data_IF_934805372725
#
_entry.id   IF_934805372725
#
_cell.length_a   1.000
_cell.length_b   1.000
_cell.length_c   1.000
_cell.angle_alpha   90.00
_cell.angle_beta   90.00
_cell.angle_gamma   90.00
#
_symmetry.space_group_name_H-M   'P 1'
#
loop_
_entity.id
_entity.type
_entity.pdbx_description
1 polymer ?
#
# COMPACT_ATOMS: atom_id res chain seq x y z
N UNK A 1 -7.52 10.07 6.12
CA UNK A 1 -7.56 8.88 7.63
C UNK A 1 -6.89 7.72 6.98
N UNK A 2 -7.62 7.21 5.95
CA UNK A 2 -7.31 5.86 6.64
C UNK A 2 -5.57 5.51 6.00
N UNK A 3 -5.15 6.87 4.86
CA UNK A 3 -3.62 6.51 4.51
C UNK A 3 -2.55 6.32 5.86
N UNK A 4 -3.44 7.49 6.65
CA UNK A 4 -2.26 7.40 7.49
C UNK A 4 -2.33 5.98 8.86
N UNK A 5 -3.29 5.43 8.51
CA UNK A 5 -3.18 3.88 8.90
C UNK A 5 -2.14 2.88 8.43
N UNK A 6 -2.88 2.94 7.02
CA UNK A 6 -1.53 2.31 5.91
C UNK A 6 -0.20 2.70 6.29
N UNK A 7 0.47 4.11 6.61
CA UNK A 7 1.75 4.26 6.83
C UNK A 7 2.18 4.00 8.00
N UNK A 8 1.03 4.08 8.98
CA UNK A 8 1.49 3.86 10.61
C UNK A 8 1.90 2.49 10.59
N UNK A 9 1.08 1.33 9.93
CA UNK A 9 1.35 0.04 9.91
C UNK A 9 2.25 -0.71 9.10
N UNK A 10 3.09 0.15 8.44
CA UNK A 10 3.84 -0.44 7.62
C UNK A 10 5.15 0.58 7.81
N UNK A 11 5.17 1.82 8.56
CA UNK A 11 5.94 2.55 9.74
C UNK A 11 7.14 1.06 10.82
N UNK A 12 6.11 0.34 10.91
CA UNK A 12 6.94 -0.92 12.30
C UNK A 12 7.79 -1.70 11.20
N UNK A 13 7.83 -1.66 10.55
CA UNK A 13 8.85 -2.68 9.72
C UNK A 13 10.03 -2.33 9.50
N UNK A 14 9.81 -0.22 9.84
CA UNK A 14 11.28 0.62 9.59
C UNK A 14 12.08 0.44 7.99
N UNK A 15 11.39 -0.02 7.05
CA UNK A 15 12.03 -0.40 5.85
C UNK A 15 13.41 0.85 5.74
N UNK A 16 14.16 0.09 5.09
CA UNK A 16 14.83 1.51 4.04
C UNK A 16 14.04 1.83 2.67
N UNK A 17 14.36 3.10 2.47
CA UNK A 17 13.66 3.97 1.77
C UNK A 17 13.77 3.63 0.33
N UNK A 18 14.53 2.64 -0.17
CA UNK A 18 15.24 1.97 -1.39
C UNK A 18 14.06 1.00 -1.56
N UNK A 19 13.53 0.69 -0.71
CA UNK A 19 12.45 -0.66 -0.52
C UNK A 19 11.05 -0.11 -0.97
N UNK A 20 10.57 0.97 -0.77
CA UNK A 20 9.24 1.30 -0.71
C UNK A 20 8.98 2.42 -1.54
N UNK A 21 8.06 3.42 -1.91
CA UNK A 21 8.22 4.84 -2.46
C UNK A 21 6.38 4.72 -2.08
N UNK A 22 6.14 6.08 -1.56
CA UNK A 22 5.16 7.00 -1.21
C UNK A 22 4.31 7.64 -2.05
N UNK A 23 3.38 7.22 -3.12
CA UNK A 23 3.20 8.13 -4.48
C UNK A 23 1.81 9.22 -3.84
N UNK A 24 1.92 10.28 -3.63
CA UNK A 24 1.00 11.49 -3.12
C UNK A 24 0.16 11.91 -4.15
N UNK A 25 -1.10 11.21 -4.62
CA UNK A 25 -1.67 11.10 -6.09
C UNK A 25 -2.36 12.71 -6.07
N UNK A 26 -2.26 13.81 -5.02
CA UNK A 26 -3.05 14.73 -5.09
C UNK A 26 -1.76 15.88 -5.20
N UNK A 27 -0.26 15.48 -5.07
CA UNK A 27 0.72 16.24 -5.56
C UNK A 27 1.35 16.02 -7.08
N UNK A 28 0.77 14.79 -7.51
CA UNK A 28 1.42 14.61 -8.82
C UNK A 28 0.38 15.26 -10.10
N UNK A 29 0.36 16.73 -10.31
CA UNK A 29 -0.18 17.19 -11.11
C UNK A 29 0.43 17.01 -12.51
N UNK A 30 1.36 16.30 -12.80
CA UNK A 30 1.89 15.78 -14.14
C UNK A 30 0.50 14.68 -14.27
N UNK A 31 -0.39 14.13 -13.64
CA UNK A 31 -0.65 12.51 -13.80
C UNK A 31 -2.20 13.15 -13.65
N UNK A 32 -3.31 12.40 -14.80
CA UNK A 32 -5.01 12.76 -14.36
C UNK A 32 -5.00 11.75 -13.59
N UNK A 33 -5.31 12.94 -12.22
CA UNK A 33 -5.65 11.73 -11.55
C UNK A 33 -6.91 11.38 -11.14
N UNK A 34 -7.97 12.05 -11.75
CA UNK A 34 -9.75 10.98 -12.26
C UNK A 34 -9.23 9.91 -12.86
N UNK A 35 -8.52 9.69 -13.94
CA UNK A 35 -8.86 8.81 -14.60
C UNK A 35 -8.15 7.73 -14.15
N UNK A 36 -6.83 8.29 -13.02
CA UNK A 36 -6.35 7.08 -11.99
C UNK A 36 -7.28 6.73 -11.19
N UNK A 37 -8.63 6.72 -10.55
CA UNK A 37 -9.33 6.29 -10.16
C UNK A 37 -10.16 5.55 -10.70
N UNK A 38 -10.44 6.48 -11.86
CA UNK A 38 -11.50 5.18 -12.66
C UNK A 38 -10.53 4.13 -12.91
N UNK A 39 -9.61 4.23 -13.59
CA UNK A 39 -8.59 2.77 -13.67
C UNK A 39 -8.71 2.14 -12.00
N UNK A 40 -8.54 2.33 -10.87
CA UNK A 40 -8.51 1.59 -9.87
C UNK A 40 -9.98 1.26 -9.50
N UNK A 41 -11.00 1.06 -9.58
CA UNK A 41 -12.49 1.45 -9.71
C UNK A 41 -12.21 0.12 -10.62
N UNK A 42 -11.67 -0.07 -12.07
CA UNK A 42 -11.67 -1.12 -13.26
C UNK A 42 -11.31 -2.13 -12.75
N UNK A 43 -9.73 -1.87 -12.23
CA UNK A 43 -8.79 -3.34 -11.76
C UNK A 43 -9.15 -3.72 -10.35
N UNK A 44 -9.37 -2.88 -9.29
CA UNK A 44 -9.80 -3.28 -7.95
C UNK A 44 -10.95 -2.83 -7.41
N UNK A 45 -11.80 -2.79 -8.22
CA UNK A 45 -13.37 -2.60 -7.60
C UNK A 45 -13.49 -1.63 -6.55
N UNK A 46 -12.74 -0.69 -6.58
CA UNK A 46 -12.89 1.16 -5.76
C UNK A 46 -11.99 2.12 -6.46
N UNK A 47 -12.30 3.48 -6.27
CA UNK A 47 -11.64 4.57 -6.68
C UNK A 47 -10.80 4.87 -5.14
N UNK A 48 -10.84 4.68 -4.28
CA UNK A 48 -10.34 5.10 -2.90
C UNK A 48 -8.75 4.71 -2.86
N UNK A 49 -8.64 5.67 -2.13
CA UNK A 49 -6.88 5.27 -1.48
C UNK A 49 -6.90 5.73 0.05
N UNK A 50 -5.72 4.64 0.58
CA UNK A 50 -4.44 4.31 -0.16
C UNK A 50 -4.69 3.29 -1.07
N UNK A 51 -4.15 2.65 -1.97
CA UNK A 51 -4.11 1.22 -2.90
C UNK A 51 -2.40 0.49 -2.12
N UNK A 52 -2.63 -0.23 -1.21
CA UNK A 52 -1.45 -0.19 -1.23
C UNK A 52 -0.99 -1.66 -1.41
N UNK A 53 0.30 -1.86 -2.11
CA UNK A 53 1.30 -3.25 -2.91
C UNK A 53 2.29 -3.78 -2.16
N UNK A 54 2.70 -4.67 -2.19
CA UNK A 54 3.46 -5.71 -1.79
C UNK A 54 4.08 -6.52 -2.71
N UNK A 55 5.39 -6.40 -2.73
CA UNK A 55 5.23 -7.56 -4.08
C UNK A 55 4.95 -7.49 -5.57
N UNK A 56 4.33 -5.98 -5.76
CA UNK A 56 3.66 -6.24 -6.72
C UNK A 56 1.87 -6.44 -7.10
N UNK A 57 1.87 -7.25 -5.73
CA UNK A 57 0.39 -7.46 -5.46
C UNK A 57 0.06 -6.65 -4.79
N UNK A 58 -2.03 -6.05 -5.21
CA UNK A 58 -2.66 -5.11 -4.04
C UNK A 58 -3.08 -6.36 -2.81
N UNK A 59 -2.97 -5.71 -1.77
CA UNK A 59 -3.19 -6.46 -0.75
C UNK A 59 -4.35 -5.61 -0.01
N UNK A 60 -4.84 -3.98 -0.46
CA UNK A 60 -5.63 -3.66 0.09
C UNK A 60 -5.58 -2.14 0.50
N UNK A 61 -6.47 -1.86 1.37
CA UNK A 61 -6.37 0.24 1.72
C UNK A 61 -6.12 -0.21 3.24
N UNK A 62 -6.65 1.08 4.07
CA UNK A 62 -6.20 1.25 5.13
C UNK A 62 -6.23 0.24 6.39
N UNK A 63 -7.33 -0.32 6.25
CA UNK A 63 -8.04 -1.05 6.86
C UNK A 63 -7.16 -2.27 7.00
N UNK A 64 -7.35 -2.83 5.66
CA UNK A 64 -6.83 -4.07 5.12
C UNK A 64 -5.59 -4.35 5.92
N UNK A 65 -4.38 -3.10 5.94
CA UNK A 65 -3.26 -3.28 6.44
C UNK A 65 -2.91 -3.67 7.87
N UNK A 66 -3.79 -2.69 8.14
CA UNK A 66 -3.60 -2.90 9.73
C UNK A 66 -4.25 -4.66 10.01
N UNK A 67 -5.23 -4.90 9.51
CA UNK A 67 -5.81 -6.25 9.80
C UNK A 67 -4.67 -7.23 9.61
N UNK A 68 -4.29 -7.28 8.60
CA UNK A 68 -2.91 -7.97 8.15
C UNK A 68 -1.69 -7.69 8.94
N UNK A 69 -1.64 -6.29 10.01
CA UNK A 69 -0.61 -6.34 10.79
C UNK A 69 -1.02 -7.33 11.94
N UNK A 70 -2.40 -6.87 12.36
CA UNK A 70 -2.25 -7.77 13.66
C UNK A 70 -2.71 -9.28 13.27
N UNK A 71 -2.92 -9.61 12.10
CA UNK A 71 -2.78 -11.02 11.47
C UNK A 71 -1.66 -11.42 11.71
N UNK A 72 -0.51 -10.99 11.83
CA UNK A 72 1.00 -11.15 11.57
C UNK A 72 1.31 -11.54 10.10
N UNK A 73 0.33 -11.59 9.25
CA UNK A 73 0.50 -11.80 7.66
C UNK A 73 1.38 -10.71 7.04
N UNK A 74 0.92 -9.84 7.53
CA UNK A 74 2.03 -8.41 6.82
C UNK A 74 3.45 -8.16 6.84
N UNK A 75 3.95 -9.12 7.40
CA UNK A 75 5.30 -9.42 8.12
C UNK A 75 5.87 -10.22 7.21
N UNK A 76 4.80 -11.54 7.05
CA UNK A 76 5.20 -12.68 5.78
C UNK A 76 5.17 -11.79 4.55
N UNK A 77 4.33 -10.94 4.51
CA UNK A 77 4.28 -10.76 2.85
C UNK A 77 5.51 -9.60 2.64
N UNK A 78 6.18 -8.74 3.61
CA UNK A 78 7.13 -7.83 3.61
C UNK A 78 8.35 -8.78 3.56
N UNK A 79 8.75 -9.33 4.72
CA UNK A 79 9.85 -10.59 4.33
C UNK A 79 10.19 -11.21 3.13
N UNK A 80 8.99 -11.61 2.47
CA UNK A 80 9.01 -12.24 0.94
C UNK A 80 9.02 -11.20 0.02
N UNK A 81 8.53 -10.08 -0.21
CA UNK A 81 8.76 -9.21 -0.73
C UNK A 81 10.59 -8.56 -0.72
N UNK A 82 11.07 -8.56 0.65
CA UNK A 82 12.77 -8.56 0.55
C UNK A 82 13.84 -9.25 0.40
N UNK A 83 12.76 -10.22 -0.21
CA UNK A 83 13.71 -11.95 -0.16
C UNK A 83 14.57 -11.81 1.33
N UNK A 84 13.72 -12.02 2.50
CA UNK A 84 13.98 -12.65 3.49
C UNK A 84 13.23 -13.92 3.84
N UNK A 85 14.21 -14.94 4.13
CA UNK A 85 13.70 -16.21 4.63
C UNK A 85 12.72 -15.94 6.07
N UNK A 86 11.97 -16.59 6.29
CA UNK A 86 11.03 -16.55 7.41
C UNK A 86 12.06 -17.71 8.22
#
# INVERSE_FOLDING_TARGET
LFFRKAKAALATFRLNPRHFEYIELDERTDLPGDKMQDEFERRYGTRSVPKVFIGGELIGGGDDVVRLLHEGVLEVLVNSALGIQN
#
